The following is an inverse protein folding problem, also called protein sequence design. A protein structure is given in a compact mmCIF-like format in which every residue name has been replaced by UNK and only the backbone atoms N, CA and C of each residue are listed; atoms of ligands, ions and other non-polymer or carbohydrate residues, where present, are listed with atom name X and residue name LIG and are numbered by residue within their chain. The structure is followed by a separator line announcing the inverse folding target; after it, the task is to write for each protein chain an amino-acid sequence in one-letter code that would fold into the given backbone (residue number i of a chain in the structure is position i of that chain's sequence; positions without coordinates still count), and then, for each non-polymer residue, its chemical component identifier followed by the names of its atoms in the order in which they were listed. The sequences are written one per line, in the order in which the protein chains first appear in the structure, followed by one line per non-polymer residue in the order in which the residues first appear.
data_IF_341408886157
#
_entry.id   IF_341408886157
#
_cell.length_a   1.000
_cell.length_b   1.000
_cell.length_c   1.000
_cell.angle_alpha   90.00
_cell.angle_beta   90.00
_cell.angle_gamma   90.00
#
_symmetry.space_group_name_H-M   'P 1'
#
loop_
_entity.id
_entity.type
_entity.pdbx_description
1 polymer ?
#
# COMPACT_ATOMS: atom_id res chain seq x y z
N UNK A 1 -14.24 1.29 -19.29
CA UNK A 1 -13.11 1.95 -17.90
C UNK A 1 -12.22 2.93 -19.23
N UNK A 2 -12.07 4.34 -18.63
CA UNK A 2 -11.23 5.25 -20.12
C UNK A 2 -9.68 4.93 -19.42
N UNK A 3 -9.10 3.98 -20.32
CA UNK A 3 -7.45 3.91 -19.94
C UNK A 3 -6.69 5.25 -19.88
N UNK A 4 -7.39 6.68 -20.19
CA UNK A 4 -6.67 7.49 -19.81
C UNK A 4 -5.89 8.24 -18.66
N UNK A 5 -6.43 7.20 -17.43
CA UNK A 5 -5.84 7.57 -16.12
C UNK A 5 -4.29 6.48 -15.74
N UNK A 6 -4.37 5.89 -16.62
CA UNK A 6 -3.38 4.62 -16.64
C UNK A 6 -2.30 5.14 -16.67
N UNK A 7 -1.61 6.39 -17.73
CA UNK A 7 -0.53 6.75 -17.64
C UNK A 7 0.04 7.92 -16.87
N UNK A 8 -1.18 8.38 -16.37
CA UNK A 8 -1.50 9.30 -15.06
C UNK A 8 -0.56 8.96 -13.66
N UNK A 9 -1.43 7.26 -13.21
CA UNK A 9 -0.89 6.79 -12.70
C UNK A 9 0.31 5.94 -12.31
N UNK A 10 0.87 5.60 -13.46
CA UNK A 10 2.21 5.48 -13.57
C UNK A 10 3.35 6.29 -13.11
N UNK A 11 2.87 7.47 -13.65
CA UNK A 11 3.78 8.87 -13.29
C UNK A 11 3.70 9.09 -11.88
N UNK A 12 2.68 9.00 -11.24
CA UNK A 12 2.21 8.96 -9.71
C UNK A 12 2.93 8.31 -9.01
N UNK A 13 2.77 6.75 -9.42
CA UNK A 13 3.55 5.93 -8.37
C UNK A 13 4.98 6.32 -8.87
N UNK A 14 5.67 6.53 -10.15
CA UNK A 14 7.14 6.97 -10.31
C UNK A 14 7.89 7.80 -9.51
N UNK A 15 7.38 9.00 -9.87
CA UNK A 15 7.02 10.37 -8.63
C UNK A 15 7.18 9.94 -7.46
N UNK A 16 6.25 9.57 -7.13
CA UNK A 16 6.26 8.96 -5.10
C UNK A 16 7.19 7.85 -4.88
N UNK A 17 7.29 7.34 -5.67
CA UNK A 17 8.77 5.81 -5.37
C UNK A 17 10.15 7.05 -5.14
N UNK A 18 10.25 8.02 -6.67
CA UNK A 18 11.54 8.86 -6.39
C UNK A 18 11.39 9.87 -5.34
N UNK A 19 10.41 10.18 -4.79
CA UNK A 19 10.46 11.02 -3.43
C UNK A 19 10.47 10.17 -2.11
N UNK A 20 10.02 9.05 -2.02
CA UNK A 20 10.24 8.11 -0.88
C UNK A 20 11.79 7.80 -0.87
N UNK A 21 12.44 7.54 -2.02
CA UNK A 21 13.47 7.20 -2.11
C UNK A 21 14.48 8.39 -1.90
N UNK A 22 14.00 9.54 -1.98
CA UNK A 22 15.17 10.43 -1.53
C UNK A 22 15.27 10.91 0.03
N UNK A 23 13.82 10.72 0.68
CA UNK A 23 13.48 10.81 1.99
C UNK A 23 14.34 9.81 2.82
N UNK A 24 14.03 8.98 2.20
CA UNK A 24 14.23 7.83 3.03
C UNK A 24 16.54 7.79 3.04
N UNK A 25 16.95 8.51 1.79
CA UNK A 25 18.25 8.45 1.70
C UNK A 25 18.89 9.67 2.20
N UNK A 26 18.05 10.68 2.68
CA UNK A 26 18.27 12.12 3.56
C UNK A 26 17.92 11.77 5.16
N UNK A 27 17.46 10.19 5.48
CA UNK A 27 17.15 10.03 6.90
C UNK A 27 15.77 10.87 7.36
N UNK A 28 15.05 11.13 6.01
CA UNK A 28 13.42 11.61 6.55
C UNK A 28 12.46 11.10 6.95
N UNK A 29 12.75 9.70 7.01
CA UNK A 29 11.81 8.97 7.09
C UNK A 29 11.20 8.59 8.49
N UNK A 30 9.57 8.83 8.18
CA UNK A 30 9.40 9.44 9.37
C UNK A 30 8.56 7.90 10.44
N UNK A 31 8.98 6.99 9.93
CA UNK A 31 8.41 5.61 10.56
C UNK A 31 9.54 4.38 10.64
N UNK A 32 9.68 3.64 11.13
CA UNK A 32 10.68 2.91 11.69
C UNK A 32 11.35 2.91 12.78
N UNK A 33 12.76 2.42 12.40
CA UNK A 33 13.80 2.87 13.08
C UNK A 33 14.25 3.87 13.13
N UNK A 34 13.85 4.90 11.69
CA UNK A 34 14.50 6.36 12.16
C UNK A 34 13.44 7.22 12.11
N UNK A 35 12.34 6.83 13.00
CA UNK A 35 11.18 7.56 13.59
C UNK A 35 12.27 9.14 14.87
N UNK A 36 11.82 10.04 14.17
CA UNK A 36 12.19 11.23 15.42
C UNK A 36 10.91 11.70 16.24
N UNK A 37 11.99 11.37 17.47
CA UNK A 37 10.65 11.74 18.66
C UNK A 37 10.14 12.85 17.99
N UNK A 38 8.76 13.18 18.93
CA UNK A 38 7.61 14.54 18.30
C UNK A 38 6.78 13.91 16.92
N UNK A 39 7.09 13.22 16.03
CA UNK A 39 6.49 13.24 15.15
C UNK A 39 5.07 11.87 15.23
N UNK A 40 4.71 11.43 16.37
CA UNK A 40 3.76 10.90 16.79
C UNK A 40 2.57 12.19 17.34
N UNK A 41 2.28 13.12 17.15
CA UNK A 41 1.31 13.60 17.74
C UNK A 41 -0.08 13.27 16.42
N UNK A 42 0.13 12.94 15.62
CA UNK A 42 -1.26 12.31 14.74
C UNK A 42 -0.73 10.90 14.62
N UNK A 43 -0.81 9.75 15.10
CA UNK A 43 -0.84 8.85 15.08
C UNK A 43 -2.14 7.52 15.18
N UNK A 44 -1.88 6.46 14.95
CA UNK A 44 -3.01 5.26 15.31
C UNK A 44 -2.00 4.27 15.52
N UNK A 45 -2.66 3.02 16.10
CA UNK A 45 -1.96 2.24 16.87
C UNK A 45 -1.65 1.01 15.91
N UNK A 46 -0.30 0.26 15.54
CA UNK A 46 0.31 0.16 14.25
C UNK A 46 -0.39 -1.06 13.98
N UNK A 47 -1.39 -2.12 14.42
CA UNK A 47 -1.91 -2.75 13.58
C UNK A 47 -3.07 -2.25 12.58
N UNK A 48 -3.86 -1.32 13.22
CA UNK A 48 -4.81 -0.73 12.48
C UNK A 48 -3.92 0.11 11.88
N UNK A 49 -2.77 1.10 11.99
CA UNK A 49 -1.99 1.59 10.72
C UNK A 49 -1.75 0.61 9.14
N UNK A 50 -1.37 -0.41 10.01
CA UNK A 50 -0.83 -1.55 8.85
C UNK A 50 -1.76 -2.06 7.95
N UNK A 51 -2.68 -2.32 8.84
CA UNK A 51 -4.60 -2.97 7.91
C UNK A 51 -4.71 -1.50 6.84
N UNK A 52 -4.86 -0.23 7.65
CA UNK A 52 -5.28 0.64 6.40
C UNK A 52 -4.33 1.00 5.16
N UNK A 53 -2.78 0.64 5.72
CA UNK A 53 -1.98 1.14 4.63
C UNK A 53 -1.53 -0.16 3.80
N UNK A 54 -1.79 -1.37 3.78
CA UNK A 54 -1.54 -2.48 3.13
C UNK A 54 -3.12 -2.90 2.56
N UNK A 55 -4.23 -2.87 2.53
CA UNK A 55 -5.22 -3.11 1.96
C UNK A 55 -5.93 -2.89 1.28
N UNK A 56 -5.74 -1.52 0.44
CA UNK A 56 -6.24 -0.90 -0.67
C UNK A 56 -6.12 -1.69 -1.79
N UNK A 57 -4.75 -2.56 -1.52
CA UNK A 57 -3.68 -2.96 -2.60
C UNK A 57 -4.63 -4.36 -2.96
N UNK A 58 -5.07 -5.00 -2.10
CA UNK A 58 -6.57 -6.25 -1.99
C UNK A 58 -7.47 -6.02 -2.52
N UNK A 59 -8.29 -4.63 -2.67
CA UNK A 59 -9.28 -4.52 -2.93
C UNK A 59 -9.32 -4.02 -3.90
N UNK A 60 -8.17 -2.89 -4.12
CA UNK A 60 -8.10 -2.30 -5.70
C UNK A 60 -7.48 -3.09 -7.09
N UNK A 61 -6.65 -3.44 -6.68
CA UNK A 61 -6.27 -4.95 -7.59
C UNK A 61 -7.58 -5.66 -8.18
N UNK A 62 -8.00 -6.00 -7.41
CA UNK A 62 -9.27 -7.18 -7.25
C UNK A 62 -10.19 -6.66 -8.54
N UNK A 63 -10.95 -5.37 -7.79
CA UNK A 63 -11.94 -4.77 -8.88
C UNK A 63 -11.14 -4.06 -10.38
N UNK A 64 -10.38 -4.00 -10.23
CA UNK A 64 -9.51 -3.38 -11.35
C UNK A 64 -9.24 -5.00 -12.41
N UNK A 65 -8.82 -5.82 -11.59
CA UNK A 65 -8.66 -7.13 -12.61
C UNK A 65 -9.78 -7.93 -13.16
N UNK A 66 -11.25 -7.47 -12.37
CA UNK A 66 -12.74 -8.19 -13.11
C UNK A 66 -13.05 -7.08 -13.90
N UNK A 67 -12.80 -6.11 -13.75
CA UNK A 67 -13.32 -4.81 -14.44
C UNK A 67 -12.53 -4.56 -16.05
N UNK A 68 -11.25 -5.36 -16.16
CA UNK A 68 -10.71 -5.12 -17.49
C UNK A 68 -10.61 -5.29 -18.48
N UNK A 69 -11.39 -6.98 -18.23
CA UNK A 69 -10.91 -7.71 -19.52
C UNK A 69 -12.33 -8.77 -19.31
N UNK A 70 -12.80 -9.05 -20.07
CA UNK A 70 -14.20 -10.16 -20.51
C UNK A 70 -14.07 -11.88 -19.94
N UNK A 71 -13.02 -11.72 -20.82
CA UNK A 71 -11.80 -13.41 -20.49
C UNK A 71 -10.61 -13.36 -19.99
N UNK A 72 -10.19 -14.19 -18.67
CA UNK A 72 -8.91 -14.19 -18.29
C UNK A 72 -7.59 -15.60 -18.55
N UNK A 73 -6.74 -15.14 -19.04
CA UNK A 73 -6.32 -16.41 -19.45
C UNK A 73 -5.93 -17.52 -17.94
N UNK A 74 -5.62 -18.50 -18.00
CA UNK A 74 -5.07 -19.47 -17.34
C UNK A 74 -3.89 -18.92 -16.45
N UNK A 75 -3.23 -18.09 -16.79
CA UNK A 75 -1.91 -17.87 -16.24
C UNK A 75 -2.09 -16.10 -15.65
N UNK A 76 -2.95 -15.56 -16.21
CA UNK A 76 -3.56 -14.18 -15.71
C UNK A 76 -4.06 -14.83 -13.95
N UNK A 77 -5.11 -15.76 -14.11
CA UNK A 77 -6.13 -16.10 -12.90
C UNK A 77 -4.89 -17.01 -12.35
N UNK A 78 -3.53 -17.62 -12.13
CA UNK A 78 -2.72 -18.06 -11.44
C UNK A 78 -2.08 -16.64 -10.82
N UNK A 79 -1.23 -15.78 -11.44
CA UNK A 79 -0.77 -14.22 -11.15
C UNK A 79 -2.20 -13.78 -10.00
N UNK A 80 -3.12 -13.70 -10.30
CA UNK A 80 -3.76 -12.88 -9.90
C UNK A 80 -4.36 -13.57 -8.53
N UNK A 81 -4.28 -14.98 -8.47
CA UNK A 81 -4.52 -15.59 -7.20
C UNK A 81 -2.85 -15.61 -5.91
N UNK A 82 -1.84 -15.52 -6.37
CA UNK A 82 -0.84 -15.47 -5.81
C UNK A 82 -0.52 -13.77 -5.38
N UNK A 83 -0.85 -13.26 -6.18
CA UNK A 83 -0.49 -11.26 -6.01
C UNK A 83 -2.06 -11.02 -4.81
N UNK A 84 -3.52 -11.94 -4.86
CA UNK A 84 -4.16 -11.94 -3.60
C UNK A 84 -3.74 -12.59 -2.14
N UNK A 85 -3.12 -13.61 -2.47
CA UNK A 85 -2.71 -14.41 -1.23
C UNK A 85 -1.45 -13.11 -0.89
N UNK A 86 -1.11 -13.08 -1.48
CA UNK A 86 0.17 -12.11 -0.75
C UNK A 86 -0.13 -10.84 0.02
N UNK A 87 -1.16 -10.19 -0.52
CA UNK A 87 -1.69 -9.26 0.23
C UNK A 87 -2.91 -9.29 0.80
N UNK A 88 -3.79 -10.25 0.82
CA UNK A 88 -4.55 -11.31 1.99
C UNK A 88 -3.78 -11.14 3.12
N UNK A 89 -2.25 -11.60 2.95
CA UNK A 89 -1.17 -12.28 3.84
C UNK A 89 -1.22 -11.30 4.96
N UNK A 90 -0.62 -9.81 3.61
CA UNK A 90 0.43 -8.67 3.87
C UNK A 90 -0.24 -7.89 4.86
N UNK A 91 -1.43 -7.74 4.34
CA UNK A 91 -2.71 -6.63 4.56
C UNK A 91 -4.13 -6.99 5.62
N UNK A 92 -4.26 -8.46 5.93
CA UNK A 92 -4.80 -8.34 6.75
C UNK A 92 -4.23 -9.80 8.09
N UNK A 93 -3.91 -10.54 7.71
CA UNK A 93 -3.22 -12.02 8.87
C UNK A 93 -1.70 -11.15 9.42
N UNK A 94 -0.79 -10.58 8.83
CA UNK A 94 0.24 -9.84 9.32
C UNK A 94 -0.36 -8.75 10.68
N UNK A 95 -1.02 -7.95 9.94
CA UNK A 95 -1.44 -6.93 10.98
C UNK A 95 -1.81 -7.18 11.94
N UNK A 96 -2.66 -8.59 12.27
CA UNK A 96 -3.46 -9.18 13.16
C UNK A 96 -2.81 -10.35 13.96
N UNK A 97 -1.48 -10.84 13.55
CA UNK A 97 -0.79 -11.24 14.48
C UNK A 97 0.63 -10.60 14.70
N UNK A 98 0.63 -9.40 14.62
CA UNK A 98 1.69 -8.80 14.85
C UNK A 98 1.35 -8.40 16.37
N UNK A 99 2.58 -8.66 17.15
CA UNK A 99 2.86 -7.79 18.45
C UNK A 99 3.55 -6.84 18.80
N UNK A 100 3.06 -5.83 18.36
CA UNK A 100 3.65 -4.55 18.55
C UNK A 100 2.69 -3.57 19.23
N UNK A 101 2.83 -4.19 20.65
CA UNK A 101 2.39 -3.28 21.87
C UNK A 101 2.50 -2.19 22.18
N UNK A 102 1.76 -0.96 22.11
CA UNK A 102 2.28 0.32 22.09
C UNK A 102 2.75 1.09 21.56
N UNK A 103 3.60 0.46 20.03
CA UNK A 103 3.97 0.85 18.80
C UNK A 103 2.63 1.71 18.24
N UNK A 104 3.47 2.82 17.71
CA UNK A 104 2.37 3.67 16.66
C UNK A 104 2.89 4.37 15.89
N UNK A 105 2.03 4.54 14.42
CA UNK A 105 2.25 4.56 13.30
C UNK A 105 1.63 6.51 12.69
N UNK A 106 2.45 6.93 12.69
CA UNK A 106 1.98 8.58 11.69
C UNK A 106 0.73 8.29 10.92
N UNK A 107 -0.17 9.13 11.02
CA UNK A 107 -1.08 9.19 10.20
C UNK A 107 -0.71 9.50 8.94
N UNK A 108 0.16 10.72 8.90
CA UNK A 108 0.41 11.01 7.44
C UNK A 108 1.21 9.96 6.52
N UNK A 109 1.28 8.95 7.16
CA UNK A 109 1.97 8.05 6.54
C UNK A 109 1.23 6.51 5.79
N UNK A 110 -0.08 6.49 7.27
CA UNK A 110 -0.84 5.47 6.27
C UNK A 110 -1.84 6.09 5.39
N UNK A 111 -2.15 7.63 5.50
CA UNK A 111 -2.36 8.07 3.82
C UNK A 111 -1.70 7.76 2.93
N UNK A 112 -0.35 8.35 3.05
CA UNK A 112 0.33 8.23 1.70
C UNK A 112 0.26 6.20 1.22
N UNK A 113 0.77 5.51 2.13
CA UNK A 113 0.53 4.75 1.84
C UNK A 113 -0.69 3.84 1.23
N UNK A 114 -1.81 4.30 2.09
CA UNK A 114 -3.50 3.95 1.60
C UNK A 114 -3.23 4.09 -0.02
N UNK A 115 -2.86 6.14 -0.59
CA UNK A 115 -2.94 6.14 -1.92
C UNK A 115 -2.19 5.19 -2.60
N UNK A 116 -0.72 5.22 -2.35
CA UNK A 116 -0.19 4.62 -3.27
C UNK A 116 -0.46 3.31 -3.47
N UNK A 117 -0.85 2.11 -2.45
CA UNK A 117 -1.45 0.95 -2.86
C UNK A 117 -2.81 1.06 -3.15
N UNK A 118 -3.62 2.08 -3.35
CA UNK A 118 -4.80 2.13 -4.15
C UNK A 118 -4.36 2.59 -5.69
N UNK A 119 -3.84 3.67 -5.97
CA UNK A 119 -2.82 3.43 -6.91
C UNK A 119 -2.26 2.38 -8.12
N UNK A 120 -1.51 1.65 -7.01
CA UNK A 120 -0.51 0.01 -7.30
C UNK A 120 -1.49 -0.72 -7.65
N UNK A 121 -2.71 -1.16 -7.16
CA UNK A 121 -3.81 -1.83 -7.27
C UNK A 121 -4.16 -1.68 -8.40
N UNK A 122 -5.02 -0.41 -8.37
CA UNK A 122 -5.40 0.01 -10.15
C UNK A 122 -4.56 -0.43 -11.51
N UNK A 123 -3.20 0.04 -11.23
CA UNK A 123 -1.73 0.12 -12.41
C UNK A 123 -1.27 -1.37 -12.75
#
# INVERSE_FOLDING_TARGET
MNLDWYPITLIAILVLGIFTLYGTVRNLSPYGRLQTPGMTAWSLPSPIAWLLFESPQLFAFAVTFWLTADTHSTVALVLFGLWQAHYLHRGLLYPLRRNDKGKRFPVMNVVFGFAFNLMNGYA
#
